data_IF_609474127355
#
_entry.id   IF_609474127355
#
_cell.length_a   1.000
_cell.length_b   1.000
_cell.length_c   1.000
_cell.angle_alpha   90.00
_cell.angle_beta   90.00
_cell.angle_gamma   90.00
#
_symmetry.space_group_name_H-M   'P 1'
#
loop_
_entity.id
_entity.type
_entity.pdbx_description
1 polymer ?
#
# COMPACT_ATOMS: atom_id res chain seq x y z
N UNK A 1 11.08 -16.74 4.42
CA UNK A 1 10.10 -15.43 3.89
C UNK A 1 8.42 -15.78 3.87
N UNK A 2 7.59 -15.81 4.97
CA UNK A 2 6.47 -15.55 4.95
C UNK A 2 5.93 -14.06 5.03
N UNK A 3 5.30 -13.72 3.92
CA UNK A 3 4.90 -12.10 3.59
C UNK A 3 3.44 -12.72 3.42
N UNK A 4 3.09 -13.06 4.95
CA UNK A 4 1.32 -13.16 5.05
C UNK A 4 0.93 -11.22 4.74
N UNK A 5 0.34 -11.69 3.39
CA UNK A 5 -0.43 -9.66 2.66
C UNK A 5 -1.94 -10.63 2.97
N UNK A 6 -2.16 -9.69 3.94
CA UNK A 6 -3.66 -9.90 4.39
C UNK A 6 -4.21 -7.88 3.45
N UNK A 7 -4.50 -8.28 2.40
CA UNK A 7 -4.87 -6.84 2.21
C UNK A 7 -6.52 -6.80 2.50
N UNK A 8 -7.40 -6.00 2.66
CA UNK A 8 -8.92 -6.23 3.30
C UNK A 8 -9.69 -4.33 2.84
N UNK A 9 -9.45 -4.78 1.66
CA UNK A 9 -10.55 -3.59 0.78
C UNK A 9 -11.63 -3.90 0.89
N UNK A 10 -12.72 -2.97 1.23
CA UNK A 10 -13.92 -2.98 2.06
C UNK A 10 -14.13 -1.98 0.82
N UNK A 11 -14.94 -2.37 -0.23
CA UNK A 11 -15.89 -1.38 -1.01
C UNK A 11 -17.19 -1.62 -0.48
N UNK A 12 -17.72 -0.29 0.14
CA UNK A 12 -18.88 0.60 0.06
C UNK A 12 -19.95 1.22 -0.85
N UNK A 13 -20.66 0.12 -1.62
CA UNK A 13 -21.86 1.02 -2.81
C UNK A 13 -20.37 0.80 -4.00
N UNK A 14 -20.93 1.13 -5.37
CA UNK A 14 -20.25 1.35 -6.40
C UNK A 14 -18.70 2.95 -6.52
N UNK A 15 -18.93 3.24 -5.03
CA UNK A 15 -18.65 4.73 -5.52
C UNK A 15 -17.10 4.75 -4.03
N UNK A 16 -16.95 4.19 -2.89
CA UNK A 16 -16.34 4.67 -2.23
C UNK A 16 -15.50 3.35 -1.87
N UNK A 17 -14.48 2.72 -1.08
CA UNK A 17 -13.83 2.14 -0.81
C UNK A 17 -12.67 2.35 -0.24
N UNK A 18 -12.14 2.10 1.38
CA UNK A 18 -11.37 1.94 2.06
C UNK A 18 -10.83 0.72 2.35
N UNK A 19 -9.39 0.37 2.43
CA UNK A 19 -8.33 -0.51 2.44
C UNK A 19 -7.15 -0.12 3.81
N UNK A 20 -6.94 -1.40 4.23
CA UNK A 20 -6.39 -1.49 5.41
C UNK A 20 -5.07 -2.75 4.61
N UNK A 21 -3.67 -2.52 4.81
CA UNK A 21 -2.81 -2.93 4.44
C UNK A 21 -1.95 -3.22 5.43
N UNK A 22 -1.67 -4.57 5.57
CA UNK A 22 -0.82 -4.76 7.14
C UNK A 22 0.45 -5.89 6.64
N UNK A 23 1.54 -5.25 6.73
CA UNK A 23 2.43 -6.06 6.48
C UNK A 23 3.48 -6.06 7.78
N UNK A 24 3.04 -7.59 8.33
CA UNK A 24 3.89 -7.81 9.86
C UNK A 24 5.65 -8.22 9.64
N UNK A 25 6.08 -8.16 10.61
CA UNK A 25 7.49 -7.89 11.33
C UNK A 25 8.07 -8.95 10.27
N UNK A 26 9.21 -8.41 9.55
CA UNK A 26 10.24 -8.75 8.81
C UNK A 26 11.45 -9.33 9.19
N UNK A 27 12.02 -9.95 8.98
CA UNK A 27 13.95 -10.30 8.75
C UNK A 27 14.74 -9.86 7.83
N UNK A 28 15.54 -8.62 7.65
CA UNK A 28 16.56 -8.10 6.73
C UNK A 28 17.95 -9.85 6.13
N UNK A 29 17.79 -10.66 7.29
CA UNK A 29 18.62 -11.79 7.06
C UNK A 29 18.08 -13.17 7.11
N UNK A 30 18.54 -13.99 6.58
CA UNK A 30 18.27 -15.61 6.94
C UNK A 30 18.37 -16.25 8.36
N UNK A 31 19.32 -15.51 9.26
CA UNK A 31 19.11 -16.04 10.11
C UNK A 31 18.61 -15.34 11.68
N UNK A 32 17.41 -14.53 10.70
CA UNK A 32 16.52 -13.78 11.56
C UNK A 32 16.87 -13.15 12.85
N UNK A 33 18.14 -12.56 12.36
CA UNK A 33 19.03 -11.49 13.96
C UNK A 33 18.84 -9.85 13.65
N UNK A 34 18.54 -9.39 12.08
CA UNK A 34 18.31 -8.00 11.97
C UNK A 34 16.60 -8.02 12.35
N UNK A 35 15.85 -7.60 12.81
CA UNK A 35 14.49 -7.42 13.14
C UNK A 35 14.03 -6.23 11.93
N UNK A 36 13.15 -6.21 11.47
CA UNK A 36 12.37 -5.24 10.31
C UNK A 36 10.88 -4.81 11.14
N UNK A 37 10.47 -3.57 11.74
CA UNK A 37 8.94 -3.89 12.26
C UNK A 37 8.24 -3.64 11.00
N UNK A 38 6.82 -4.38 11.22
CA UNK A 38 5.94 -4.33 10.09
C UNK A 38 5.37 -3.01 10.40
N UNK A 39 4.41 -2.44 9.39
CA UNK A 39 3.79 -1.57 8.93
C UNK A 39 2.17 -1.76 8.81
N UNK A 40 1.52 -0.83 8.88
CA UNK A 40 0.31 -0.95 8.10
C UNK A 40 -0.15 0.85 7.71
N UNK A 41 -0.73 0.29 6.33
CA UNK A 41 -1.11 1.14 5.52
C UNK A 41 -2.56 1.72 5.28
N UNK A 42 -3.07 2.56 5.16
CA UNK A 42 -4.69 2.85 4.68
C UNK A 42 -4.76 3.29 3.53
N UNK A 43 -5.51 2.89 2.70
CA UNK A 43 -5.55 3.81 1.31
C UNK A 43 -7.52 4.00 0.95
N UNK A 44 -7.63 4.55 0.34
CA UNK A 44 -9.09 5.16 0.05
C UNK A 44 -9.27 5.06 -1.69
N UNK A 45 -10.11 4.74 -2.26
CA UNK A 45 -10.61 5.36 -3.39
C UNK A 45 -12.26 6.30 -3.09
N UNK A 46 -12.55 6.72 -4.31
CA UNK A 46 -13.78 7.06 -5.05
C UNK A 46 -14.17 7.06 -6.06
N UNK A 47 -14.71 6.47 -6.50
CA UNK A 47 -15.68 6.24 -7.79
C UNK A 47 -16.94 7.00 -8.35
N UNK A 48 -17.32 7.61 -9.29
CA UNK A 48 -18.61 8.44 -9.81
C UNK A 48 -18.18 7.78 -11.51
N UNK A 49 -19.75 7.37 -11.32
CA UNK A 49 -20.39 7.15 -12.49
C UNK A 49 -21.26 8.58 -12.77
N UNK A 50 -21.25 9.21 -14.27
CA UNK A 50 -21.98 9.69 -14.69
C UNK A 50 -22.25 9.31 -16.48
N UNK A 51 -23.48 8.66 -16.37
CA UNK A 51 -23.56 8.60 -18.30
C UNK A 51 -22.36 7.54 -18.20
N UNK A 52 -21.71 7.89 -19.90
CA UNK A 52 -20.99 7.10 -20.39
C UNK A 52 -19.60 7.31 -19.92
N UNK A 53 -19.18 8.39 -18.62
CA UNK A 53 -18.21 8.60 -17.72
C UNK A 53 -18.00 8.03 -16.61
N UNK A 54 -17.27 7.88 -16.57
CA UNK A 54 -16.21 7.39 -15.27
C UNK A 54 -15.23 8.04 -14.67
N UNK A 55 -15.43 8.80 -13.44
CA UNK A 55 -14.64 9.47 -12.59
C UNK A 55 -13.79 8.61 -11.50
N UNK A 56 -12.81 8.51 -11.43
CA UNK A 56 -12.16 7.52 -10.05
C UNK A 56 -10.68 8.59 -9.25
N UNK A 57 -10.83 8.55 -7.93
CA UNK A 57 -9.77 9.16 -7.15
C UNK A 57 -9.52 7.91 -6.21
N UNK A 58 -8.14 7.63 -5.98
CA UNK A 58 -7.28 6.99 -5.41
C UNK A 58 -6.53 7.41 -4.31
N UNK A 59 -6.15 7.26 -3.39
CA UNK A 59 -4.89 7.51 -2.50
C UNK A 59 -4.81 6.19 -1.89
N UNK A 60 -3.29 6.02 -2.30
CA UNK A 60 -2.58 5.27 -1.29
C UNK A 60 -1.40 5.62 -0.23
N UNK A 61 -1.66 5.08 0.87
CA UNK A 61 -0.88 5.71 2.06
C UNK A 61 -1.34 7.27 2.73
N UNK A 62 -2.82 7.08 2.41
CA UNK A 62 -3.79 8.31 3.12
C UNK A 62 -3.46 8.83 4.03
N UNK A 63 -2.54 8.61 5.22
CA UNK A 63 -2.15 9.25 6.41
C UNK A 63 -0.51 9.39 6.05
N UNK A 64 -0.04 9.12 4.79
CA UNK A 64 1.26 9.77 4.74
C UNK A 64 2.50 8.83 5.66
N UNK A 65 2.21 7.27 6.01
CA UNK A 65 3.30 7.47 6.88
C UNK A 65 4.38 7.07 6.51
N UNK A 66 5.42 7.17 6.99
CA UNK A 66 6.96 7.15 6.43
C UNK A 66 7.24 5.40 7.08
N UNK A 67 7.69 4.77 6.24
CA UNK A 67 7.90 3.32 6.95
C UNK A 67 9.09 2.54 5.62
N UNK A 68 9.53 1.49 6.41
CA UNK A 68 10.93 0.50 5.39
C UNK A 68 9.77 -0.40 4.64
N UNK A 69 10.20 0.12 3.16
CA UNK A 69 9.43 -0.40 2.28
C UNK A 69 10.22 -1.72 2.16
N UNK A 70 11.79 -2.01 1.77
CA UNK A 70 12.47 -2.85 1.74
C UNK A 70 13.55 -2.93 2.64
N UNK A 71 13.93 -3.88 3.26
CA UNK A 71 15.48 -4.03 3.46
C UNK A 71 16.14 -5.36 3.07
N UNK A 72 17.52 -5.69 2.96
CA UNK A 72 17.74 -6.36 1.94
C UNK A 72 19.29 -6.01 3.01
N UNK A 73 20.06 -7.19 3.72
CA UNK A 73 21.09 -7.39 3.86
C UNK A 73 21.88 -7.88 2.55
N UNK A 74 23.46 -7.33 2.12
CA UNK A 74 24.31 -7.27 1.24
C UNK A 74 25.36 -7.29 1.36
N UNK A 75 26.49 -8.68 1.70
CA UNK A 75 27.81 -8.36 1.95
C UNK A 75 27.98 -8.20 3.38
N UNK A 76 27.39 -8.00 4.60
CA UNK A 76 27.64 -7.25 5.98
C UNK A 76 27.00 -6.57 5.75
N UNK A 77 26.44 -5.59 5.08
CA UNK A 77 25.47 -4.15 5.11
C UNK A 77 24.17 -4.65 4.97
N UNK A 78 23.42 -3.91 5.37
CA UNK A 78 22.46 -3.30 6.08
C UNK A 78 21.69 -2.30 5.33
N UNK A 79 21.29 -2.39 4.36
CA UNK A 79 20.35 -1.39 3.61
C UNK A 79 18.83 -1.61 3.82
N UNK A 80 18.19 -0.49 4.32
CA UNK A 80 16.96 0.02 4.29
C UNK A 80 16.45 1.13 3.21
N UNK A 81 15.31 0.92 2.45
CA UNK A 81 14.36 1.48 1.51
C UNK A 81 13.22 1.68 2.10
N UNK A 82 12.90 3.23 1.76
CA UNK A 82 11.68 4.09 2.23
C UNK A 82 10.53 3.33 1.98
N UNK A 83 9.56 3.46 1.78
CA UNK A 83 8.71 2.91 0.80
C UNK A 83 7.84 3.94 0.54
N UNK A 84 7.09 3.88 -1.10
CA UNK A 84 6.33 5.11 -1.13
C UNK A 84 5.43 5.98 -0.08
N UNK A 85 5.47 6.95 -0.10
CA UNK A 85 4.63 8.03 0.71
C UNK A 85 3.15 8.06 0.35
N UNK A 86 2.46 8.88 0.44
CA UNK A 86 1.30 9.31 -0.15
C UNK A 86 0.78 9.64 -1.53
N UNK A 87 0.51 8.60 -2.01
CA UNK A 87 0.33 9.43 -3.75
C UNK A 87 -1.51 8.98 -3.98
N UNK A 88 -1.62 9.64 -4.44
CA UNK A 88 -3.02 9.97 -5.00
C UNK A 88 -3.05 10.30 -6.72
N UNK A 89 -3.79 9.29 -7.29
CA UNK A 89 -4.42 8.70 -9.04
C UNK A 89 -5.42 9.42 -8.87
N UNK A 90 -5.81 10.47 -10.53
CA UNK A 90 -7.11 10.18 -10.36
C UNK A 90 -7.15 10.03 -12.11
N UNK A 91 -8.34 9.44 -12.49
CA UNK A 91 -8.43 8.54 -13.73
C UNK A 91 -9.82 9.09 -14.61
N UNK A 92 -10.39 9.49 -15.21
CA UNK A 92 -11.26 9.43 -16.57
C UNK A 92 -11.38 8.36 -17.39
N UNK A 93 -12.60 7.88 -17.60
CA UNK A 93 -12.65 6.85 -18.49
C UNK A 93 -14.40 7.02 -19.44
N UNK A 94 -13.94 7.07 -20.38
CA UNK A 94 -15.53 6.98 -21.44
C UNK A 94 -15.76 5.50 -22.08
N UNK A 95 -16.67 5.36 -22.26
CA UNK A 95 -17.20 4.19 -22.79
C UNK A 95 -18.32 4.64 -24.29
N UNK A 96 -17.90 4.55 -25.48
CA UNK A 96 -18.72 4.58 -26.34
C UNK A 96 -19.52 3.26 -27.23
#
# INVERSE_FOLDING_TARGET
>A
MRSNWLENTVQIGDVFGVGLRYIGDTYADAQNTVPVKGYVLTDASNRYTYDSWRFQVAANNLFDRVYVGTCVLLAGYTGYSYGDGRRITGSVTTRW
#
